data_IF_897279793009
#
_entry.id   IF_897279793009
#
_cell.length_a   1.000
_cell.length_b   1.000
_cell.length_c   1.000
_cell.angle_alpha   90.00
_cell.angle_beta   90.00
_cell.angle_gamma   90.00
#
_symmetry.space_group_name_H-M   'P 1'
#
loop_
_entity.id
_entity.type
_entity.pdbx_description
1 polymer ?
#
# COMPACT_ATOMS: atom_id res chain seq x y z
N UNK A 1 -42.75 -5.62 43.84
CA UNK A 1 -41.43 -4.59 43.38
C UNK A 1 -40.96 -5.01 42.01
N UNK A 2 -41.94 -3.93 41.62
CA UNK A 2 -42.19 -4.42 39.75
C UNK A 2 -40.88 -3.43 39.02
N UNK A 3 -40.00 -4.33 38.26
CA UNK A 3 -38.93 -3.81 37.34
C UNK A 3 -39.31 -3.87 35.99
N UNK A 4 -40.05 -2.55 35.47
CA UNK A 4 -40.47 -2.98 34.14
C UNK A 4 -39.39 -2.94 32.70
N UNK A 5 -39.64 -3.64 31.62
CA UNK A 5 -38.72 -3.93 30.46
C UNK A 5 -38.07 -2.29 29.92
N UNK A 6 -37.08 -2.10 29.47
CA UNK A 6 -36.76 -0.90 28.95
C UNK A 6 -37.32 -0.88 27.48
N UNK A 7 -38.43 -1.00 26.47
CA UNK A 7 -38.57 -0.63 25.54
C UNK A 7 -37.77 0.25 24.63
N UNK A 8 -36.99 -0.17 24.13
CA UNK A 8 -36.26 0.51 22.98
C UNK A 8 -36.84 0.78 21.90
N UNK A 9 -37.47 1.74 21.83
CA UNK A 9 -38.50 2.34 20.58
C UNK A 9 -37.17 2.53 19.21
N UNK A 10 -37.49 1.41 18.04
CA UNK A 10 -37.25 1.16 17.12
C UNK A 10 -37.75 2.42 16.07
N UNK A 11 -37.11 3.49 16.05
CA UNK A 11 -37.97 4.38 15.22
C UNK A 11 -36.98 4.25 13.40
N UNK A 12 -38.61 3.59 13.29
CA UNK A 12 -38.12 3.50 11.82
C UNK A 12 -38.14 4.53 10.65
N UNK A 13 -36.82 5.07 10.60
CA UNK A 13 -36.71 6.07 9.68
C UNK A 13 -36.63 5.79 8.28
N UNK A 14 -38.32 6.04 7.96
CA UNK A 14 -38.76 5.46 6.45
C UNK A 14 -37.90 7.06 5.28
N UNK A 15 -36.79 6.39 5.47
CA UNK A 15 -36.19 6.68 3.48
C UNK A 15 -36.92 6.29 2.68
N UNK A 16 -37.64 6.90 1.77
CA UNK A 16 -37.77 6.48 0.29
C UNK A 16 -36.81 6.09 -0.67
N UNK A 17 -36.14 4.93 -0.06
CA UNK A 17 -35.19 4.30 -1.52
C UNK A 17 -35.65 4.00 -2.85
N UNK A 18 -35.85 4.92 -3.57
CA UNK A 18 -36.50 4.76 -5.16
C UNK A 18 -35.77 2.73 -5.51
N UNK A 19 -37.10 1.96 -4.90
CA UNK A 19 -36.68 0.50 -5.64
C UNK A 19 -35.89 0.77 -7.07
N UNK A 20 -34.50 0.64 -7.50
CA UNK A 20 -34.52 0.23 -8.33
C UNK A 20 -35.00 -0.96 -8.91
N UNK A 21 -35.65 -1.59 -10.28
CA UNK A 21 -36.41 -2.58 -10.33
C UNK A 21 -35.16 -3.99 -10.77
N UNK A 22 -35.31 -4.26 -10.36
CA UNK A 22 -34.11 -5.68 -10.23
C UNK A 22 -34.60 -6.19 -11.38
N UNK A 23 -33.70 -6.10 -12.47
CA UNK A 23 -33.97 -7.35 -13.75
C UNK A 23 -34.46 -8.61 -13.40
N UNK A 24 -35.72 -9.17 -13.69
CA UNK A 24 -36.07 -10.60 -13.57
C UNK A 24 -34.80 -11.77 -13.65
N UNK A 25 -33.77 -11.39 -13.99
CA UNK A 25 -32.84 -12.52 -14.30
C UNK A 25 -32.37 -12.16 -12.98
N UNK A 26 -31.95 -10.61 -12.01
CA UNK A 26 -31.21 -10.17 -11.19
C UNK A 26 -32.08 -10.95 -9.96
N UNK A 27 -33.06 -11.16 -9.97
CA UNK A 27 -34.74 -11.28 -8.99
C UNK A 27 -34.35 -12.67 -8.65
N UNK A 28 -33.93 -14.01 -10.12
CA UNK A 28 -34.09 -15.03 -10.09
C UNK A 28 -32.63 -15.61 -9.50
N UNK A 29 -31.25 -15.16 -9.70
CA UNK A 29 -30.16 -15.31 -9.45
C UNK A 29 -29.49 -14.84 -7.66
N UNK A 30 -30.88 -13.69 -7.48
CA UNK A 30 -30.69 -13.90 -5.76
C UNK A 30 -31.89 -14.66 -5.21
N UNK A 31 -32.92 -15.28 -5.56
CA UNK A 31 -33.59 -16.20 -5.12
C UNK A 31 -33.21 -17.46 -4.97
N UNK A 32 -32.36 -17.79 -6.11
CA UNK A 32 -31.34 -19.14 -5.90
C UNK A 32 -30.22 -18.82 -5.18
N UNK A 33 -29.77 -17.63 -4.27
CA UNK A 33 -28.65 -17.44 -3.68
C UNK A 33 -28.92 -17.49 -2.79
N UNK A 34 -30.44 -17.41 -2.22
CA UNK A 34 -31.05 -17.56 -0.38
C UNK A 34 -31.03 -18.86 -0.64
N UNK A 35 -31.68 -19.39 -1.81
CA UNK A 35 -32.03 -21.56 -0.92
C UNK A 35 -30.64 -21.80 -1.11
N UNK A 36 -29.63 -21.42 -1.70
CA UNK A 36 -28.24 -22.03 -1.52
C UNK A 36 -27.36 -21.32 -0.09
N UNK A 37 -28.01 -20.15 0.49
CA UNK A 37 -27.40 -19.62 1.72
C UNK A 37 -28.17 -20.78 3.04
N UNK A 38 -29.52 -21.06 2.40
CA UNK A 38 -30.07 -22.43 3.36
C UNK A 38 -29.72 -23.39 3.64
N UNK A 39 -29.19 -23.80 2.43
CA UNK A 39 -28.43 -24.86 2.28
C UNK A 39 -27.21 -24.68 3.04
N UNK A 40 -27.27 -25.41 4.20
CA UNK A 40 -25.65 -24.84 4.79
C UNK A 40 -24.90 -25.56 5.07
N UNK A 41 -23.77 -25.46 4.00
CA UNK A 41 -22.92 -26.11 2.78
C UNK A 41 -21.63 -25.95 4.19
N UNK A 42 -20.99 -26.47 5.05
CA UNK A 42 -20.41 -26.33 5.49
C UNK A 42 -19.12 -26.34 5.04
N UNK A 43 -18.15 -25.36 4.89
CA UNK A 43 -17.08 -25.22 4.31
C UNK A 43 -15.93 -26.07 4.72
N UNK A 44 -14.42 -26.72 4.30
CA UNK A 44 -13.24 -27.32 4.87
C UNK A 44 -12.69 -26.06 5.76
N UNK A 45 -12.99 -25.29 6.14
CA UNK A 45 -12.30 -24.35 6.69
C UNK A 45 -12.81 -23.75 8.48
N UNK A 46 -14.33 -24.11 8.52
CA UNK A 46 -15.06 -24.19 9.57
C UNK A 46 -14.77 -25.75 10.05
N UNK A 47 -14.45 -26.79 9.49
CA UNK A 47 -14.08 -27.88 10.67
C UNK A 47 -12.73 -27.77 11.82
N UNK A 48 -13.00 -28.44 11.99
CA UNK A 48 -11.75 -28.86 13.42
C UNK A 48 -10.26 -29.70 12.40
N UNK A 49 -9.26 -29.40 12.45
CA UNK A 49 -8.04 -29.17 11.90
C UNK A 49 -7.86 -30.78 11.84
N UNK A 50 -8.04 -31.95 12.57
CA UNK A 50 -8.73 -33.32 12.69
C UNK A 50 -8.88 -33.52 11.10
N UNK A 51 -9.99 -33.42 11.08
CA UNK A 51 -10.96 -33.83 9.92
C UNK A 51 -10.25 -32.90 8.71
N UNK A 52 -10.12 -31.80 8.85
CA UNK A 52 -9.32 -30.68 7.50
C UNK A 52 -7.95 -31.71 7.03
N UNK A 53 -7.31 -32.21 7.92
CA UNK A 53 -6.22 -33.13 7.49
C UNK A 53 -5.87 -34.67 6.77
N UNK A 54 -7.47 -34.94 6.77
CA UNK A 54 -7.81 -36.21 6.58
C UNK A 54 -7.56 -36.59 4.62
N UNK A 55 -7.18 -37.73 4.60
CA UNK A 55 -6.88 -37.80 2.86
C UNK A 55 -7.91 -37.29 2.05
N UNK A 56 -9.08 -37.75 2.25
CA UNK A 56 -10.49 -37.85 1.34
C UNK A 56 -10.73 -36.24 1.37
N UNK A 57 -10.16 -35.16 2.25
CA UNK A 57 -11.07 -33.82 2.59
C UNK A 57 -9.97 -33.26 1.78
N UNK A 58 -8.60 -33.77 1.11
CA UNK A 58 -7.60 -32.86 0.82
C UNK A 58 -7.93 -31.80 -0.70
N UNK A 59 -8.77 -32.37 -1.44
CA UNK A 59 -9.82 -31.83 -2.66
C UNK A 59 -10.65 -30.85 -2.23
N UNK A 60 -11.37 -30.74 -1.45
CA UNK A 60 -11.70 -30.15 -0.63
C UNK A 60 -11.55 -28.74 -0.24
N UNK A 61 -10.56 -29.21 0.71
CA UNK A 61 -9.65 -28.03 1.31
C UNK A 61 -8.73 -27.07 0.07
N UNK A 62 -8.31 -27.78 -1.19
CA UNK A 62 -7.28 -27.87 -1.93
C UNK A 62 -8.50 -26.43 -3.04
N UNK A 63 -9.60 -26.69 -3.20
CA UNK A 63 -10.76 -26.11 -3.67
C UNK A 63 -10.72 -25.11 -3.07
N UNK A 64 -11.35 -25.14 -1.90
CA UNK A 64 -11.72 -24.14 -0.55
C UNK A 64 -10.60 -23.08 -0.85
N UNK A 65 -8.94 -23.49 -1.01
CA UNK A 65 -7.86 -22.73 -0.59
C UNK A 65 -7.87 -21.42 -2.21
N UNK A 66 -8.42 -22.41 -3.55
CA UNK A 66 -8.42 -21.63 -4.38
C UNK A 66 -9.59 -20.40 -4.63
N UNK A 67 -10.24 -20.84 -3.96
CA UNK A 67 -11.61 -19.93 -4.13
C UNK A 67 -11.74 -19.09 -3.17
N UNK A 68 -10.78 -18.98 -1.79
CA UNK A 68 -10.38 -17.71 -1.25
C UNK A 68 -8.91 -16.86 -1.60
N UNK A 69 -8.49 -17.96 -2.31
CA UNK A 69 -6.91 -17.05 -3.38
C UNK A 69 -7.62 -16.13 -3.96
N UNK A 70 -8.65 -16.57 -4.67
CA UNK A 70 -9.59 -15.62 -5.80
C UNK A 70 -10.35 -14.78 -5.41
N UNK A 71 -10.77 -14.77 -3.92
CA UNK A 71 -11.52 -13.51 -3.18
C UNK A 71 -10.67 -12.49 -2.72
N UNK A 72 -9.48 -13.36 -2.36
CA UNK A 72 -8.19 -12.03 -1.55
C UNK A 72 -7.64 -11.56 -2.39
N UNK A 73 -7.70 -11.84 -4.01
CA UNK A 73 -6.72 -10.67 -4.95
C UNK A 73 -8.34 -9.69 -5.11
N UNK A 74 -9.21 -10.33 -5.39
CA UNK A 74 -9.81 -9.03 -5.93
C UNK A 74 -10.85 -8.58 -4.28
N UNK A 75 -10.60 -8.70 -3.28
CA UNK A 75 -10.76 -7.70 -1.92
C UNK A 75 -9.27 -6.48 -2.04
N UNK A 76 -8.30 -7.31 -2.48
CA UNK A 76 -6.89 -6.32 -2.61
C UNK A 76 -7.87 -5.58 -3.64
N UNK A 77 -7.54 -6.05 -4.85
CA UNK A 77 -8.14 -5.04 -6.02
C UNK A 77 -9.13 -3.69 -5.69
N UNK A 78 -9.96 -4.30 -4.74
CA UNK A 78 -10.92 -3.25 -4.39
C UNK A 78 -10.62 -2.48 -3.65
N UNK A 79 -9.97 -3.25 -2.25
CA UNK A 79 -9.07 -1.94 -1.48
C UNK A 79 -8.24 -1.13 -2.31
N UNK A 80 -7.58 -1.01 -3.53
CA UNK A 80 -6.67 -0.54 -4.29
C UNK A 80 -7.45 0.87 -4.87
N UNK A 81 -8.38 0.27 -5.26
CA UNK A 81 -9.42 0.95 -5.78
C UNK A 81 -10.45 1.94 -4.79
N UNK A 82 -10.48 1.70 -3.93
CA UNK A 82 -10.84 2.66 -2.74
C UNK A 82 -10.11 3.40 -2.41
N UNK A 83 -8.38 3.27 -1.78
CA UNK A 83 -7.36 4.26 -1.72
C UNK A 83 -7.17 5.36 -2.99
N UNK A 84 -7.26 4.68 -4.41
CA UNK A 84 -6.94 5.39 -5.48
C UNK A 84 -8.08 6.65 -5.45
N UNK A 85 -9.42 6.16 -5.66
CA UNK A 85 -10.55 6.84 -5.29
C UNK A 85 -10.61 8.03 -4.08
N UNK A 86 -9.87 7.50 -3.23
CA UNK A 86 -9.76 8.36 -1.74
C UNK A 86 -9.18 9.35 -1.84
N UNK A 87 -7.71 9.53 -2.99
CA UNK A 87 -6.81 10.35 -2.89
C UNK A 87 -7.01 11.17 -4.20
N UNK A 88 -7.82 10.60 -4.96
CA UNK A 88 -8.66 11.34 -5.74
C UNK A 88 -9.54 12.59 -5.70
N UNK A 89 -10.44 12.11 -4.72
CA UNK A 89 -11.37 13.11 -4.27
C UNK A 89 -10.44 14.02 -3.28
N UNK A 90 -9.94 13.45 -2.58
CA UNK A 90 -8.91 14.49 -1.65
C UNK A 90 -8.22 15.54 -2.47
N UNK A 91 -7.52 15.34 -3.65
CA UNK A 91 -7.32 16.38 -4.45
C UNK A 91 -7.95 17.23 -5.05
N UNK A 92 -9.25 16.53 -5.16
CA UNK A 92 -10.24 17.52 -5.50
C UNK A 92 -10.75 18.22 -4.79
N UNK A 93 -10.82 18.00 -3.43
CA UNK A 93 -11.38 18.87 -2.44
C UNK A 93 -10.09 19.67 -1.94
N UNK A 94 -9.33 19.84 -2.51
CA UNK A 94 -8.20 20.93 -2.11
C UNK A 94 -8.01 22.06 -3.08
N UNK A 95 -8.74 21.56 -4.34
CA UNK A 95 -9.24 22.73 -5.28
C UNK A 95 -9.99 23.40 -5.53
N UNK A 96 -11.15 22.79 -4.62
CA UNK A 96 -12.66 23.73 -4.39
C UNK A 96 -12.28 24.78 -3.15
N UNK A 97 -12.92 25.67 -3.22
CA UNK A 97 -13.41 25.99 -1.72
C UNK A 97 -14.64 26.39 -1.31
N UNK A 98 -15.48 26.60 -0.14
CA UNK A 98 -16.80 26.59 0.00
C UNK A 98 -17.20 25.92 0.78
N UNK A 99 -18.21 25.58 2.22
CA UNK A 99 -18.45 25.38 3.13
C UNK A 99 -19.68 24.13 2.21
N UNK A 100 -20.23 24.53 1.49
CA UNK A 100 -21.06 23.29 0.84
C UNK A 100 -20.23 22.12 -0.37
N UNK A 101 -19.64 22.91 -0.79
CA UNK A 101 -18.36 21.69 -1.23
C UNK A 101 -17.54 21.10 -0.20
N UNK A 102 -17.36 21.64 0.91
CA UNK A 102 -16.72 20.63 1.79
C UNK A 102 -17.76 19.84 2.25
N UNK A 103 -18.94 20.31 2.95
CA UNK A 103 -19.49 19.31 3.34
C UNK A 103 -19.71 18.04 2.20
N UNK A 104 -20.21 18.06 1.13
CA UNK A 104 -20.37 17.34 -0.21
C UNK A 104 -19.17 16.35 -0.26
N UNK A 105 -17.62 16.91 -0.49
CA UNK A 105 -17.31 15.98 -0.21
C UNK A 105 -16.48 14.99 0.91
N UNK A 106 -17.01 16.16 2.25
CA UNK A 106 -16.71 15.12 3.17
C UNK A 106 -17.73 14.27 3.59
N UNK A 107 -18.66 13.94 2.90
CA UNK A 107 -19.76 12.86 2.99
C UNK A 107 -18.79 11.37 2.15
N UNK A 108 -18.65 11.94 1.21
CA UNK A 108 -18.19 11.24 0.45
C UNK A 108 -16.66 10.75 0.57
N UNK A 109 -16.13 11.33 1.12
CA UNK A 109 -14.76 10.95 1.45
C UNK A 109 -14.72 9.86 2.57
N UNK A 110 -16.04 10.36 3.78
CA UNK A 110 -15.73 9.04 4.73
C UNK A 110 -16.53 8.07 4.27
N UNK A 111 -17.64 7.79 3.69
CA UNK A 111 -17.70 6.81 2.54
C UNK A 111 -16.72 5.97 2.19
N UNK A 112 -16.33 6.71 1.58
CA UNK A 112 -14.52 5.55 0.85
C UNK A 112 -13.79 5.06 1.90
N UNK A 113 -13.69 5.94 2.90
CA UNK A 113 -12.87 5.56 4.38
C UNK A 113 -13.85 4.35 4.85
N UNK A 114 -14.63 4.17 5.15
CA UNK A 114 -15.81 3.15 5.59
C UNK A 114 -15.43 2.12 4.82
N UNK A 115 -15.51 2.66 3.37
CA UNK A 115 -15.39 1.19 2.25
C UNK A 115 -14.22 0.66 2.21
N UNK A 116 -13.00 1.46 2.77
CA UNK A 116 -11.33 1.04 2.38
C UNK A 116 -11.04 0.14 4.02
N UNK A 117 -12.01 0.43 5.20
CA UNK A 117 -11.84 -0.62 6.06
C UNK A 117 -12.96 -1.94 5.76
N UNK A 118 -14.20 -2.09 5.34
CA UNK A 118 -14.49 -3.36 4.74
C UNK A 118 -13.54 -4.51 4.26
N UNK A 119 -13.15 -3.60 2.67
CA UNK A 119 -12.36 -4.45 2.04
C UNK A 119 -11.02 -4.63 2.83
N UNK A 120 -10.42 -4.19 3.37
CA UNK A 120 -9.61 -4.31 4.44
C UNK A 120 -9.60 -5.83 5.62
N UNK A 121 -10.71 -5.18 5.88
CA UNK A 121 -11.26 -6.15 6.94
C UNK A 121 -11.40 -7.73 6.55
N UNK A 122 -12.45 -7.63 4.94
CA UNK A 122 -12.18 -8.54 4.08
C UNK A 122 -11.47 -9.85 4.20
N UNK A 123 -10.00 -8.92 3.52
CA UNK A 123 -8.72 -9.27 3.07
C UNK A 123 -8.17 -9.82 4.32
N UNK A 124 -8.16 -9.08 5.21
CA UNK A 124 -7.79 -9.93 6.93
C UNK A 124 -8.34 -11.77 6.80
N UNK A 125 -9.94 -11.20 7.20
CA UNK A 125 -10.80 -12.16 7.40
C UNK A 125 -10.08 -13.53 6.40
N UNK A 126 -10.10 -13.35 4.92
CA UNK A 126 -10.23 -14.21 4.07
C UNK A 126 -8.32 -14.72 4.43
N UNK A 127 -7.65 -14.20 4.59
CA UNK A 127 -6.24 -14.34 4.87
C UNK A 127 -6.48 -15.66 6.20
N UNK A 128 -6.67 -15.16 6.58
CA UNK A 128 -7.08 -15.81 8.34
C UNK A 128 -7.49 -17.46 8.14
N UNK A 129 -8.37 -17.25 7.44
CA UNK A 129 -9.12 -18.61 6.58
C UNK A 129 -8.06 -19.29 5.86
N UNK A 130 -7.25 -18.20 4.55
CA UNK A 130 -6.42 -19.63 4.21
C UNK A 130 -5.14 -20.23 5.03
N UNK A 131 -4.62 -19.07 6.27
CA UNK A 131 -3.67 -19.78 7.03
C UNK A 131 -3.96 -20.81 7.83
N UNK A 132 -5.78 -21.03 8.16
CA UNK A 132 -5.87 -22.14 8.59
C UNK A 132 -6.04 -23.53 7.93
N UNK A 133 -6.25 -23.19 6.06
CA UNK A 133 -6.43 -24.33 5.59
C UNK A 133 -4.91 -24.63 5.14
N UNK A 134 -3.77 -24.64 5.39
CA UNK A 134 -2.71 -24.37 5.34
C UNK A 134 -1.74 -23.43 4.39
N UNK A 135 -1.99 -22.55 3.98
CA UNK A 135 -1.13 -21.53 3.50
C UNK A 135 -0.48 -21.03 4.56
N UNK A 136 1.33 -21.15 4.15
CA UNK A 136 2.05 -20.77 4.55
C UNK A 136 1.97 -19.11 5.27
N UNK A 137 2.40 -18.64 5.99
CA UNK A 137 2.02 -17.36 7.10
C UNK A 137 3.10 -16.45 6.60
N UNK A 138 4.72 -16.68 5.57
CA UNK A 138 5.44 -15.79 4.79
C UNK A 138 4.82 -15.85 3.06
N UNK A 139 3.54 -16.07 2.63
CA UNK A 139 3.37 -15.83 1.79
C UNK A 139 3.76 -14.61 0.81
N UNK A 140 4.19 -14.73 -0.05
CA UNK A 140 5.05 -13.99 -0.90
C UNK A 140 4.01 -12.72 -1.60
N UNK A 141 2.88 -13.17 -1.90
CA UNK A 141 1.42 -12.21 -2.42
C UNK A 141 0.95 -12.08 -1.47
N UNK A 142 0.28 -12.71 -0.81
CA UNK A 142 -0.37 -12.84 0.50
C UNK A 142 -0.02 -12.38 2.00
N UNK A 143 0.24 -11.31 1.83
CA UNK A 143 1.03 -10.82 2.92
C UNK A 143 0.56 -10.15 4.12
N UNK A 144 0.68 -10.29 5.68
CA UNK A 144 -0.03 -9.03 6.01
C UNK A 144 -0.33 -7.70 6.02
N UNK A 145 -1.32 -6.95 5.59
CA UNK A 145 -1.67 -5.73 5.47
C UNK A 145 -1.72 -5.50 6.97
N UNK A 146 -0.96 -4.37 7.22
CA UNK A 146 -1.18 -3.74 8.19
C UNK A 146 -1.94 -1.82 7.68
N UNK A 147 -2.10 -1.15 8.81
CA UNK A 147 -2.96 0.13 8.69
C UNK A 147 -1.86 0.92 8.38
N UNK A 148 -0.53 0.91 7.89
CA UNK A 148 0.47 1.74 7.74
C UNK A 148 0.65 1.43 5.85
N UNK A 149 0.30 0.31 5.25
CA UNK A 149 0.22 0.04 3.96
C UNK A 149 -1.22 0.38 2.93
N UNK A 150 -2.50 1.06 4.30
CA UNK A 150 -3.25 2.10 3.39
C UNK A 150 -3.40 3.45 2.74
N UNK A 151 -2.04 3.15 2.19
CA UNK A 151 -1.36 5.07 1.79
C UNK A 151 -1.23 4.50 0.67
N UNK A 152 -1.77 6.07 -0.54
CA UNK A 152 -2.31 5.81 -1.45
C UNK A 152 -0.59 6.03 -2.32
N UNK A 153 -0.32 5.80 -3.96
CA UNK A 153 0.52 6.20 -4.11
C UNK A 153 0.63 7.70 -4.03
N UNK A 154 1.38 8.53 -3.50
CA UNK A 154 2.17 9.15 -4.06
C UNK A 154 2.19 10.27 -5.25
N UNK A 155 1.16 10.21 -5.56
CA UNK A 155 1.15 11.33 -6.48
C UNK A 155 1.37 13.18 -6.40
N UNK A 156 1.11 12.82 -4.58
CA UNK A 156 1.26 13.94 -4.54
C UNK A 156 3.12 14.30 -4.19
N UNK A 157 3.27 15.18 -4.81
CA UNK A 157 4.71 15.97 -4.05
C UNK A 157 5.06 16.30 -2.75
N UNK A 158 5.27 15.20 -2.65
CA UNK A 158 6.31 15.19 -1.03
C UNK A 158 7.67 15.37 -1.77
N UNK A 159 8.00 16.69 -1.25
CA UNK A 159 9.16 17.21 -1.32
C UNK A 159 10.44 15.87 -0.83
N UNK A 160 11.63 15.15 -1.39
CA UNK A 160 12.22 14.53 -0.74
C UNK A 160 12.80 14.80 0.11
N UNK A 161 12.46 14.00 1.81
CA UNK A 161 12.73 13.94 2.97
C UNK A 161 14.22 13.03 2.93
N UNK A 162 14.62 14.02 3.86
CA UNK A 162 15.89 12.91 4.10
C UNK A 162 16.05 11.27 4.90
N UNK A 163 15.87 10.63 4.18
CA UNK A 163 15.89 9.12 4.85
C UNK A 163 14.07 8.32 3.61
N UNK A 164 13.88 8.77 3.09
CA UNK A 164 12.99 8.75 1.95
C UNK A 164 13.52 7.27 1.00
N UNK A 165 14.93 7.25 0.74
CA UNK A 165 15.56 5.95 0.46
C UNK A 165 15.37 4.80 0.97
N UNK A 166 15.24 4.86 1.86
CA UNK A 166 14.92 3.87 3.07
C UNK A 166 13.22 3.01 2.89
N UNK A 167 12.48 4.18 2.40
CA UNK A 167 10.98 3.96 2.19
C UNK A 167 10.42 3.55 0.95
N UNK A 168 10.16 1.85 1.36
CA UNK A 168 9.75 0.66 0.60
C UNK A 168 7.82 1.67 0.02
N UNK A 169 8.28 1.11 -1.31
CA UNK A 169 6.19 1.63 -1.74
C UNK A 169 5.87 0.14 -0.75
N UNK A 170 4.16 0.81 -0.17
CA UNK A 170 3.64 -0.51 0.03
C UNK A 170 3.60 -1.47 -0.62
N UNK A 171 3.22 -2.93 -0.16
CA UNK A 171 3.73 -3.85 -1.19
C UNK A 171 2.37 -4.23 -1.80
N UNK A 172 1.20 -3.76 -1.73
CA UNK A 172 -0.03 -3.69 -2.23
C UNK A 172 0.11 -3.37 -3.07
N UNK A 173 1.05 -2.67 -3.85
CA UNK A 173 1.19 -1.52 -5.16
C UNK A 173 2.34 -2.45 -6.23
N UNK A 174 2.57 -3.52 -5.34
CA UNK A 174 3.89 -4.44 -6.64
C UNK A 174 3.01 -5.18 -7.84
N UNK A 175 1.49 -4.90 -7.74
CA UNK A 175 1.06 -5.54 -8.57
C UNK A 175 0.22 -4.72 -9.54
N UNK A 176 -0.01 -4.37 -10.43
CA UNK A 176 -0.79 -3.44 -11.31
C UNK A 176 -1.87 -3.67 -11.98
N UNK A 177 -1.73 -5.19 -12.33
CA UNK A 177 -2.73 -5.95 -13.25
C UNK A 177 -4.00 -5.83 -12.97
N UNK A 178 -4.41 -5.19 -11.71
CA UNK A 178 -5.99 -4.83 -11.77
C UNK A 178 -6.42 -3.47 -12.27
N UNK A 179 -5.60 -2.74 -12.43
CA UNK A 179 -5.71 -1.37 -13.19
C UNK A 179 -6.88 -1.82 -14.42
N UNK A 180 -6.35 -3.05 -15.62
CA UNK A 180 -6.78 -3.86 -16.37
C UNK A 180 -7.67 -4.17 -16.50
N UNK A 181 -8.50 -4.29 -15.14
CA UNK A 181 -9.82 -4.75 -14.74
C UNK A 181 -10.67 -3.51 -14.56
N UNK A 182 -10.29 -3.10 -14.02
CA UNK A 182 -11.34 -1.45 -14.41
C UNK A 182 -11.80 -1.23 -15.55
N UNK A 183 -13.02 -1.08 -15.29
CA UNK A 183 -13.84 -0.78 -17.13
C UNK A 183 -13.52 0.28 -17.55
N UNK A 184 -13.25 0.50 -18.97
CA UNK A 184 -12.63 1.61 -19.39
C UNK A 184 -13.69 2.76 -19.35
N UNK A 185 -13.07 4.09 -19.08
CA UNK A 185 -13.35 5.26 -18.34
C UNK A 185 -12.48 6.04 -17.38
N UNK A 186 -13.29 7.55 -17.03
CA UNK A 186 -12.47 8.27 -16.65
C UNK A 186 -11.14 7.92 -15.28
N UNK A 187 -11.64 7.04 -14.57
CA UNK A 187 -11.19 5.83 -13.29
C UNK A 187 -10.04 5.77 -14.20
N UNK A 188 -10.08 4.62 -15.40
CA UNK A 188 -9.07 3.80 -15.51
C UNK A 188 -8.39 4.54 -16.15
N UNK A 189 -7.99 5.76 -17.10
CA UNK A 189 -7.47 6.66 -17.28
C UNK A 189 -6.79 7.24 -15.89
N UNK A 190 -7.36 7.49 -15.31
CA UNK A 190 -6.99 8.38 -14.03
C UNK A 190 -5.82 7.99 -13.18
N UNK A 191 -5.76 6.28 -13.14
CA UNK A 191 -5.28 5.12 -12.89
C UNK A 191 -3.84 4.93 -13.46
N UNK A 192 -4.15 4.83 -14.85
CA UNK A 192 -2.92 4.16 -15.72
C UNK A 192 -2.06 5.99 -15.42
N UNK A 193 -2.81 6.88 -15.41
CA UNK A 193 -1.90 7.95 -16.00
C UNK A 193 -1.22 8.25 -14.11
N UNK A 194 -1.76 7.99 -13.50
CA UNK A 194 -1.06 7.65 -11.40
C UNK A 194 0.17 7.11 -11.74
N UNK A 195 -0.02 5.23 -12.14
CA UNK A 195 0.98 4.58 -12.29
C UNK A 195 2.09 4.92 -13.55
N UNK A 196 1.66 5.83 -14.27
CA UNK A 196 2.92 6.16 -15.33
C UNK A 196 4.07 7.19 -14.30
N UNK A 197 3.12 7.86 -13.81
CA UNK A 197 3.85 9.12 -12.59
C UNK A 197 4.33 8.56 -11.83
N UNK A 198 3.79 7.50 -11.15
CA UNK A 198 4.38 7.08 -9.84
C UNK A 198 5.74 6.44 -10.54
N UNK A 199 5.75 5.38 -11.51
CA UNK A 199 6.68 4.73 -12.11
C UNK A 199 7.83 5.77 -12.50
N UNK A 200 7.91 6.35 -13.27
CA UNK A 200 8.76 7.81 -13.66
C UNK A 200 9.49 8.22 -12.40
N UNK A 201 8.66 8.74 -11.56
CA UNK A 201 9.33 9.08 -10.30
C UNK A 201 10.10 8.07 -9.58
N UNK A 202 9.98 6.78 -9.21
CA UNK A 202 10.75 5.83 -8.76
C UNK A 202 11.90 5.41 -9.95
N UNK A 203 11.44 5.24 -10.75
CA UNK A 203 12.97 5.33 -11.82
C UNK A 203 14.02 6.47 -11.54
N UNK A 204 13.14 7.63 -11.55
CA UNK A 204 14.29 8.75 -11.58
C UNK A 204 14.82 8.65 -9.81
N UNK A 205 14.53 8.44 -9.25
CA UNK A 205 14.66 8.22 -7.58
C UNK A 205 16.32 7.13 -7.79
N UNK A 206 15.45 6.30 -8.38
CA UNK A 206 16.47 4.80 -8.36
C UNK A 206 17.70 6.03 -9.01
N UNK A 207 17.96 6.23 -10.36
CA UNK A 207 19.04 6.90 -11.19
C UNK A 207 19.70 7.57 -10.30
N UNK A 208 19.16 8.51 -9.82
CA UNK A 208 19.46 9.71 -8.65
C UNK A 208 20.62 8.93 -7.80
N UNK A 209 20.10 7.99 -6.77
CA UNK A 209 20.81 7.41 -5.78
C UNK A 209 21.85 6.35 -6.22
N UNK A 210 21.89 5.48 -7.69
CA UNK A 210 22.71 5.15 -8.26
C UNK A 210 23.88 5.57 -8.68
N UNK A 211 23.47 7.16 -8.86
CA UNK A 211 24.59 8.32 -9.42
C UNK A 211 25.31 8.79 -8.22
N UNK A 212 24.26 8.76 -6.92
CA UNK A 212 24.86 9.68 -5.72
C UNK A 212 25.93 8.37 -5.32
N UNK A 213 25.61 7.44 -5.01
CA UNK A 213 26.58 6.62 -4.55
C UNK A 213 27.78 6.09 -5.22
N UNK A 214 27.77 6.60 -6.60
CA UNK A 214 29.03 6.37 -7.50
C UNK A 214 30.08 7.98 -7.10
N UNK A 215 28.97 9.26 -7.05
CA UNK A 215 29.76 10.50 -6.61
C UNK A 215 30.22 10.26 -5.47
N UNK A 216 29.63 9.62 -4.27
CA UNK A 216 30.33 9.28 -2.87
C UNK A 216 31.68 8.83 -2.45
N UNK A 217 31.30 7.63 -3.74
CA UNK A 217 32.99 6.84 -3.43
C UNK A 217 33.70 7.32 -4.46
N UNK A 218 33.59 8.26 -5.33
CA UNK A 218 34.32 9.01 -5.50
C UNK A 218 34.97 10.12 -5.07
N UNK A 219 34.13 10.90 -4.69
CA UNK A 219 34.32 11.68 -3.63
C UNK A 219 35.37 11.28 -2.48
N UNK A 220 35.22 10.00 -1.54
CA UNK A 220 36.06 9.68 -0.56
C UNK A 220 37.43 9.48 -0.81
N UNK A 221 37.65 8.81 -2.29
CA UNK A 221 38.50 7.91 -2.99
C UNK A 221 39.42 9.67 -3.44
N UNK A 222 38.87 10.62 -3.95
CA UNK A 222 39.90 11.79 -4.26
C UNK A 222 39.95 12.69 -3.19
N UNK A 223 39.31 12.68 -1.94
CA UNK A 223 39.59 13.45 -0.42
C UNK A 223 41.02 12.43 0.05
N UNK A 224 40.49 11.22 -0.08
CA UNK A 224 41.89 10.95 0.15
C UNK A 224 43.15 11.08 -0.40
N UNK A 225 43.32 10.72 -1.85
CA UNK A 225 44.28 11.15 -2.43
C UNK A 225 44.94 12.46 -2.54
N UNK A 226 43.73 13.36 -2.40
CA UNK A 226 43.97 14.61 -2.13
C UNK A 226 44.58 15.36 -0.95
N UNK A 227 44.47 14.70 0.08
CA UNK A 227 44.67 15.51 1.90
C UNK A 227 46.57 14.13 1.44
N UNK A 228 46.44 13.46 0.71
CA UNK A 228 47.82 12.51 1.21
C UNK A 228 48.84 13.35 0.01
N UNK A 229 48.14 13.64 -1.39
CA UNK A 229 49.10 14.59 -2.22
C UNK A 229 49.38 16.10 -1.50
N UNK A 230 48.36 16.92 -0.78
CA UNK A 230 48.71 18.28 0.26
C UNK A 230 50.07 17.54 0.94
N UNK A 231 49.19 16.36 1.94
CA UNK A 231 50.71 16.27 2.72
C UNK A 231 52.17 16.06 2.14
N UNK A 232 52.14 15.57 0.82
CA UNK A 232 53.63 15.35 0.49
C UNK A 232 54.15 16.69 -0.29
N UNK A 233 53.22 17.68 -0.70
CA UNK A 233 53.27 18.77 -0.99
C UNK A 233 54.35 19.91 0.60
N UNK A 234 53.50 19.52 1.34
CA UNK A 234 53.96 20.32 2.87
C UNK A 234 55.19 19.82 2.83
N UNK A 235 55.43 18.12 3.12
CA UNK A 235 56.69 17.51 3.33
C UNK A 235 57.65 18.23 2.61
N UNK A 236 57.87 18.56 1.39
CA UNK A 236 58.65 18.88 0.55
C UNK A 236 58.66 20.64 0.69
N UNK A 237 57.67 20.96 0.97
CA UNK A 237 58.06 22.72 1.27
C UNK A 237 58.81 22.83 2.35
N UNK A 238 58.83 22.21 3.45
CA UNK A 238 59.19 21.92 4.69
C UNK A 238 60.93 21.32 4.53
N UNK A 239 61.18 20.21 3.63
CA UNK A 239 62.38 20.31 3.06
C UNK A 239 63.15 21.35 2.65
N UNK A 240 62.85 22.10 1.78
CA UNK A 240 63.35 22.88 1.09
C UNK A 240 63.73 24.35 1.95
N UNK A 241 62.50 24.69 2.72
CA UNK A 241 62.69 25.83 3.78
C UNK A 241 63.84 25.34 4.66
N UNK A 242 64.28 24.26 5.32
CA UNK A 242 64.84 23.26 5.99
C UNK A 242 66.07 23.76 5.31
N UNK A 243 66.56 23.91 3.91
CA UNK A 243 67.44 23.52 3.54
C UNK A 243 68.05 25.04 3.17
N UNK A 244 66.78 26.17 2.74
CA UNK A 244 67.22 27.73 3.03
C UNK A 244 67.71 28.29 4.29
N UNK A 245 67.86 27.59 5.71
CA UNK A 245 68.23 27.75 6.65
C UNK A 245 66.51 28.36 7.96
N UNK A 246 65.70 28.39 6.88
CA UNK A 246 64.09 29.07 7.69
C UNK A 246 63.48 28.51 8.70
N UNK A 247 63.83 27.64 9.58
CA UNK A 247 63.65 26.41 10.69
C UNK A 247 62.01 26.73 10.86
N UNK A 248 61.61 28.14 11.24
CA UNK A 248 60.40 28.01 11.79
C UNK A 248 59.19 28.23 10.70
N UNK A 249 59.70 28.27 9.52
CA UNK A 249 58.62 28.10 8.61
C UNK A 249 58.64 26.72 7.98
N UNK A 250 59.91 26.00 8.29
CA UNK A 250 59.53 24.66 8.00
C UNK A 250 59.24 23.97 8.97
N UNK A 251 59.31 24.19 10.17
CA UNK A 251 58.34 24.01 11.27
C UNK A 251 56.65 23.86 11.26
N UNK A 252 56.31 25.28 10.72
CA UNK A 252 54.95 24.98 10.26
C UNK A 252 54.42 24.28 9.21
N UNK A 253 55.28 24.05 8.23
CA UNK A 253 54.81 23.39 6.74
C UNK A 253 54.28 21.82 7.53
N UNK A 254 55.11 21.35 8.19
CA UNK A 254 55.11 19.53 9.02
C UNK A 254 54.54 19.71 10.23
N UNK A 255 53.43 20.85 10.46
CA UNK A 255 52.26 20.63 11.27
C UNK A 255 51.37 20.23 10.43
#
# INVERSE_FOLDING_TARGET
MGVSPITVATTAAGGKKKRKNESRAQKALNAMADELADLGVALPSTYHSKIRQHPDMRQAVQTELALREGQADEALDELRLHIATFESLEKRKRQGSGIRHNTVLDGRLQKKRQAQHRAKDRYRALRDIMLVLGMPNDHKKFRILNDEDLRAFTLTTVEQQLGDSYRLPSWIWGDFSFVNQVKAGEMRSFLEASMRVHWFKHNALTQRWTEELKTRREEIFRSAVFFADSEREWCQRAAQREEEGRRGAAAYARR
#
